data_IF_093025087944
#
_entry.id   IF_093025087944
#
_cell.length_a   1.000
_cell.length_b   1.000
_cell.length_c   1.000
_cell.angle_alpha   90.00
_cell.angle_beta   90.00
_cell.angle_gamma   90.00
#
_symmetry.space_group_name_H-M   'P 1'
#
loop_
_entity.id
_entity.type
_entity.pdbx_description
1 polymer ?
#
# COMPACT_ATOMS: atom_id res chain seq x y z
N UNK A 1 -11.31 -2.15 -22.96
CA UNK A 1 -9.89 -2.92 -22.58
C UNK A 1 -9.04 -2.73 -23.61
N UNK A 2 -7.79 -1.98 -22.84
CA UNK A 2 -6.14 -2.01 -23.82
C UNK A 2 -5.59 -2.98 -23.91
N UNK A 3 -6.15 -4.11 -23.53
CA UNK A 3 -5.50 -5.87 -23.48
C UNK A 3 -4.79 -5.89 -22.29
N UNK A 4 -4.76 -4.78 -21.28
CA UNK A 4 -3.56 -4.77 -20.41
C UNK A 4 -4.32 -5.88 -18.96
N UNK A 5 -3.84 -6.49 -17.95
CA UNK A 5 -3.69 -6.74 -16.95
C UNK A 5 -3.83 -6.05 -15.97
N UNK A 6 -4.82 -5.61 -15.37
CA UNK A 6 -5.13 -4.68 -14.18
C UNK A 6 -5.96 -5.41 -13.27
N UNK A 7 -5.91 -5.32 -11.98
CA UNK A 7 -6.77 -4.89 -10.51
C UNK A 7 -8.33 -5.07 -11.27
N UNK A 8 -9.65 -5.28 -10.95
CA UNK A 8 -10.73 -4.92 -10.75
C UNK A 8 -10.87 -4.32 -9.32
N UNK A 9 -10.65 -4.88 -8.65
CA UNK A 9 -10.41 -4.83 -6.89
C UNK A 9 -9.26 -5.54 -6.51
N UNK A 10 -8.60 -4.57 -4.97
CA UNK A 10 -7.95 -4.44 -4.35
C UNK A 10 -7.89 -3.92 -3.07
N UNK A 11 -8.52 -4.71 -2.21
CA UNK A 11 -8.98 -4.70 -0.64
C UNK A 11 -8.22 -4.82 0.14
N UNK A 12 -8.07 -4.31 1.49
CA UNK A 12 -6.87 -4.74 2.07
C UNK A 12 -7.94 -4.04 3.74
N UNK A 13 -7.53 -5.07 4.93
CA UNK A 13 -8.53 -5.16 6.04
C UNK A 13 -7.50 -4.73 7.30
N UNK A 14 -7.72 -3.84 6.97
CA UNK A 14 -5.92 -3.12 8.15
C UNK A 14 -6.47 -3.76 9.77
N UNK A 15 -7.85 -4.31 9.82
CA UNK A 15 -7.70 -4.97 11.30
C UNK A 15 -7.40 -6.67 11.21
N UNK A 16 -7.12 -7.07 10.08
CA UNK A 16 -6.59 -8.36 10.11
C UNK A 16 -5.38 -8.33 9.57
N UNK A 17 -4.64 -7.08 8.28
CA UNK A 17 -3.37 -6.55 8.18
C UNK A 17 -2.32 -6.93 9.61
N UNK A 18 -1.49 -7.21 9.96
CA UNK A 18 -0.44 -7.71 11.31
C UNK A 18 1.11 -7.08 10.81
N UNK A 19 0.84 -6.02 9.80
CA UNK A 19 1.90 -5.12 9.05
C UNK A 19 3.49 -5.75 8.88
N UNK A 20 3.54 -6.65 8.74
CA UNK A 20 4.42 -8.03 8.68
C UNK A 20 5.80 -7.60 7.40
N UNK A 21 5.07 -6.59 6.19
CA UNK A 21 5.81 -6.15 4.90
C UNK A 21 5.94 -7.18 4.04
N UNK A 22 5.65 -8.40 4.36
CA UNK A 22 5.81 -9.24 3.00
C UNK A 22 4.80 -9.11 1.75
N UNK A 23 3.81 -8.41 1.74
CA UNK A 23 3.21 -8.08 0.48
C UNK A 23 4.40 -6.93 -0.13
N UNK A 24 5.20 -6.10 0.00
CA UNK A 24 6.11 -5.35 -0.86
C UNK A 24 7.10 -6.28 -0.73
N UNK A 25 7.70 -7.07 -0.05
CA UNK A 25 8.93 -7.87 -0.96
C UNK A 25 8.31 -8.87 -1.71
N UNK A 26 7.21 -9.36 -1.41
CA UNK A 26 6.83 -10.15 -2.73
C UNK A 26 6.15 -9.86 -3.58
N UNK A 27 5.88 -8.58 -3.86
CA UNK A 27 5.78 -8.22 -4.95
C UNK A 27 6.66 -7.82 -6.20
N UNK A 28 6.56 -8.92 -7.38
CA UNK A 28 7.41 -8.87 -8.08
C UNK A 28 7.75 -6.91 -9.50
N UNK A 29 7.07 -6.03 -8.78
CA UNK A 29 6.90 -4.97 -9.29
C UNK A 29 6.97 -4.20 -8.47
N UNK A 30 6.53 -3.95 -7.36
CA UNK A 30 6.57 -2.87 -6.54
C UNK A 30 5.29 -2.08 -6.60
N UNK A 31 3.99 -2.96 -6.65
CA UNK A 31 2.78 -2.24 -6.76
C UNK A 31 2.43 -1.70 -5.68
N UNK A 32 3.00 -2.56 -4.43
CA UNK A 32 2.11 -2.36 -2.80
C UNK A 32 3.35 -2.09 -1.99
N UNK A 33 3.45 -1.16 -1.36
CA UNK A 33 4.55 -0.42 0.05
C UNK A 33 4.20 -0.20 1.03
N UNK A 34 4.86 -0.38 2.14
CA UNK A 34 3.98 -0.42 3.45
C UNK A 34 5.04 0.85 3.78
N UNK A 35 3.80 2.10 3.29
CA UNK A 35 4.66 3.23 4.24
C UNK A 35 5.02 3.56 5.64
N UNK A 36 5.29 4.47 5.94
CA UNK A 36 5.72 5.27 7.27
C UNK A 36 4.84 6.15 8.13
N UNK A 37 3.43 6.06 7.96
CA UNK A 37 2.26 6.54 8.09
C UNK A 37 1.79 5.25 9.51
N UNK A 38 2.18 5.83 10.47
CA UNK A 38 1.58 5.51 11.82
C UNK A 38 0.57 6.06 12.35
N UNK A 39 0.64 7.18 11.97
CA UNK A 39 -0.85 7.67 12.58
C UNK A 39 -2.18 7.86 11.94
N UNK A 40 -3.13 6.99 12.38
CA UNK A 40 -4.61 6.23 11.90
C UNK A 40 -5.38 5.90 12.61
N UNK A 41 -6.69 6.51 12.59
CA UNK A 41 -7.69 6.64 13.52
C UNK A 41 -8.80 5.87 12.77
N UNK A 42 -9.91 5.12 13.58
CA UNK A 42 -11.15 4.64 12.52
C UNK A 42 -12.21 4.88 13.91
N UNK A 43 -12.79 5.67 13.37
CA UNK A 43 -14.31 6.42 14.45
C UNK A 43 -15.04 5.36 14.61
N UNK A 44 -15.26 4.31 13.59
CA UNK A 44 -16.45 4.00 13.48
C UNK A 44 -16.16 2.34 13.22
N UNK A 45 -17.08 1.35 13.26
CA UNK A 45 -16.32 -0.04 13.38
C UNK A 45 -16.81 -0.61 11.78
N UNK A 46 -17.14 0.22 10.72
CA UNK A 46 -17.03 0.08 9.67
C UNK A 46 -15.73 -0.71 9.71
N UNK A 47 -15.38 -2.06 8.89
CA UNK A 47 -14.47 -2.58 8.55
C UNK A 47 -13.80 -1.75 8.13
N UNK A 48 -12.22 -1.97 8.77
CA UNK A 48 -10.93 -1.12 8.06
C UNK A 48 -10.33 -1.33 7.20
N UNK A 49 -11.15 -1.89 5.98
CA UNK A 49 -10.79 -2.25 4.94
C UNK A 49 -10.54 -0.88 4.13
N UNK A 50 -9.68 -0.49 3.26
CA UNK A 50 -9.19 -0.22 2.50
C UNK A 50 -9.14 -0.66 1.24
N UNK A 51 -9.81 0.35 0.18
CA UNK A 51 -10.00 0.22 -1.16
C UNK A 51 -8.80 0.02 -1.88
N UNK A 52 -9.03 -0.44 -3.29
CA UNK A 52 -8.51 0.21 -4.38
C UNK A 52 -8.04 1.50 -4.76
N UNK A 53 -8.90 2.05 -4.36
CA UNK A 53 -8.84 3.53 -5.09
C UNK A 53 -8.20 4.58 -3.96
N UNK A 54 -8.39 4.27 -2.36
CA UNK A 54 -7.73 4.47 -1.44
C UNK A 54 -6.21 4.80 -1.34
N UNK A 55 -5.94 3.32 -1.94
CA UNK A 55 -4.55 2.84 -2.11
C UNK A 55 -3.69 3.48 -2.92
N UNK A 56 -4.32 3.73 -4.14
CA UNK A 56 -4.14 4.81 -4.90
C UNK A 56 -3.68 6.20 -4.59
N UNK A 57 -4.73 6.74 -3.99
CA UNK A 57 -4.78 7.89 -3.59
C UNK A 57 -4.03 8.76 -2.23
N UNK A 58 -3.73 7.38 -1.27
CA UNK A 58 -2.22 7.66 -0.48
C UNK A 58 -0.54 7.53 -1.54
N UNK A 59 -0.79 6.36 -2.20
CA UNK A 59 0.20 6.14 -3.31
C UNK A 59 0.05 7.74 -3.96
N UNK A 60 -0.71 8.32 -4.41
CA UNK A 60 -0.36 9.72 -5.35
C UNK A 60 -0.18 10.55 -4.31
N UNK A 61 -0.59 10.79 -3.01
CA UNK A 61 -0.51 11.36 -2.07
C UNK A 61 0.95 11.67 -1.34
N UNK A 62 1.81 10.13 -1.30
CA UNK A 62 2.91 9.91 -0.12
C UNK A 62 3.95 9.55 -1.15
N UNK A 63 3.90 9.45 -2.59
CA UNK A 63 4.70 9.07 -3.63
C UNK A 63 6.46 9.75 -3.39
N UNK A 64 6.59 11.07 -2.89
CA UNK A 64 7.50 11.94 -2.67
C UNK A 64 8.33 11.34 -1.48
N UNK A 65 7.26 10.65 -0.46
CA UNK A 65 7.91 10.24 0.43
C UNK A 65 8.56 8.82 0.33
N UNK A 66 7.23 7.76 -0.61
CA UNK A 66 7.77 7.08 -0.77
C UNK A 66 8.81 6.22 -1.55
N UNK A 67 9.11 6.87 -2.30
CA UNK A 67 10.55 7.48 -3.38
C UNK A 67 12.06 7.26 -2.88
N UNK A 68 11.95 8.23 -1.73
CA UNK A 68 12.94 8.67 -0.76
C UNK A 68 13.30 7.33 -0.18
N UNK A 69 12.21 6.84 0.84
CA UNK A 69 12.43 5.74 1.87
C UNK A 69 13.16 4.52 0.46
N UNK A 70 12.52 4.46 0.03
CA UNK A 70 12.70 3.54 -0.86
C UNK A 70 14.39 3.70 -1.98
N UNK A 71 14.56 4.73 -2.42
CA UNK A 71 16.07 5.19 -2.59
C UNK A 71 16.96 4.78 -1.55
N UNK A 72 16.89 5.41 -0.13
CA UNK A 72 17.75 5.03 0.95
C UNK A 72 17.81 3.35 1.03
N UNK A 73 16.58 2.73 0.72
CA UNK A 73 16.36 1.26 1.65
C UNK A 73 17.81 0.22 -0.02
N UNK A 74 17.38 0.90 -1.27
CA UNK A 74 17.99 -0.21 -2.25
C UNK A 74 18.95 -0.73 -2.48
N UNK A 75 19.72 -0.27 -1.01
CA UNK A 75 21.22 -1.39 -1.06
C UNK A 75 21.26 -2.70 -0.41
N UNK A 76 19.93 -2.90 0.45
CA UNK A 76 19.14 -3.74 1.03
C UNK A 76 18.38 -4.67 0.77
N UNK A 77 17.45 -4.43 -0.32
CA UNK A 77 16.51 -5.59 -1.23
C UNK A 77 17.07 -5.53 -2.90
#
# INVERSE_FOLDING_TARGET
DDGTRRTTRYDIDLFKCIYCGYCEEACPVDAIVLTDLHEYHFETGASGTISKLDLLRLGDTYEGAIARARKADAAYR
#
